data_IF_182113922014
#
_entry.id   IF_182113922014
#
_cell.length_a   1.000
_cell.length_b   1.000
_cell.length_c   1.000
_cell.angle_alpha   90.00
_cell.angle_beta   90.00
_cell.angle_gamma   90.00
#
_symmetry.space_group_name_H-M   'P 1'
#
loop_
_entity.id
_entity.type
_entity.pdbx_description
1 polymer ?
#
# COMPACT_ATOMS: atom_id res chain seq x y z
N UNK A 1 29.13 22.73 -23.12
CA UNK A 1 30.61 22.84 -22.81
C UNK A 1 31.66 22.07 -23.89
N UNK A 2 32.46 23.57 -24.08
CA UNK A 2 33.75 23.83 -24.88
C UNK A 2 34.79 22.57 -24.34
N UNK A 3 35.50 21.80 -25.10
CA UNK A 3 36.08 20.08 -24.49
C UNK A 3 37.69 20.90 -24.05
N UNK A 4 38.17 20.20 -23.11
CA UNK A 4 39.30 20.73 -22.73
C UNK A 4 40.72 21.02 -23.90
N UNK A 5 40.38 20.77 -25.04
CA UNK A 5 41.62 20.95 -26.19
C UNK A 5 41.30 22.29 -26.60
N UNK A 6 39.71 22.44 -26.91
CA UNK A 6 39.44 23.80 -27.36
C UNK A 6 39.65 24.63 -26.50
N UNK A 7 39.47 24.87 -25.42
CA UNK A 7 40.00 25.52 -24.52
C UNK A 7 41.47 25.72 -24.07
N UNK A 8 42.09 24.70 -24.18
CA UNK A 8 43.78 24.97 -23.96
C UNK A 8 44.12 25.63 -25.59
N UNK A 9 43.52 25.53 -26.88
CA UNK A 9 43.37 25.85 -28.01
C UNK A 9 43.74 27.45 -27.95
N UNK A 10 42.60 27.82 -27.81
CA UNK A 10 41.57 29.29 -26.77
C UNK A 10 42.43 30.01 -26.15
N UNK A 11 43.40 29.44 -24.77
CA UNK A 11 44.58 30.12 -24.12
C UNK A 11 46.00 30.16 -24.75
N UNK A 12 46.18 29.38 -25.55
CA UNK A 12 47.14 29.30 -26.06
C UNK A 12 47.29 30.17 -27.53
N UNK A 13 46.63 30.91 -28.15
CA UNK A 13 46.01 31.96 -29.01
C UNK A 13 45.84 33.36 -28.50
N UNK A 14 45.79 33.53 -27.03
CA UNK A 14 45.77 34.49 -26.40
C UNK A 14 46.89 34.59 -25.78
N UNK A 15 47.57 33.85 -25.34
CA UNK A 15 48.99 34.02 -24.54
C UNK A 15 49.82 34.60 -25.79
N UNK A 16 49.90 34.06 -27.22
CA UNK A 16 50.67 34.42 -28.07
C UNK A 16 50.29 35.36 -28.38
N UNK A 17 49.25 36.29 -28.53
CA UNK A 17 48.69 37.65 -28.73
C UNK A 17 49.19 38.55 -27.57
N UNK A 18 49.02 38.32 -26.39
CA UNK A 18 49.91 38.92 -25.37
C UNK A 18 50.97 39.09 -25.60
N UNK A 19 51.52 38.02 -25.69
CA UNK A 19 53.39 38.25 -25.89
C UNK A 19 53.66 39.39 -27.41
N UNK A 20 53.14 39.36 -28.20
CA UNK A 20 53.13 39.76 -29.45
C UNK A 20 52.85 41.18 -29.39
N UNK A 21 52.33 41.62 -28.17
CA UNK A 21 51.43 42.97 -27.90
C UNK A 21 52.23 43.68 -27.24
N UNK A 22 53.55 42.76 -26.04
CA UNK A 22 54.20 43.17 -25.29
C UNK A 22 55.59 43.56 -25.82
N UNK A 23 55.89 42.90 -27.03
CA UNK A 23 57.00 42.55 -27.80
C UNK A 23 56.99 44.23 -28.62
N UNK A 24 55.75 44.79 -29.06
CA UNK A 24 55.99 46.09 -29.96
C UNK A 24 55.45 47.46 -29.14
N UNK A 25 54.93 47.05 -27.83
CA UNK A 25 55.11 48.25 -26.92
C UNK A 25 55.42 48.12 -25.41
N UNK A 26 57.13 47.90 -25.28
CA UNK A 26 57.73 47.20 -23.95
C UNK A 26 57.65 48.28 -22.40
N UNK A 27 57.26 49.48 -23.36
CA UNK A 27 57.39 50.50 -21.94
C UNK A 27 56.22 50.59 -20.93
N UNK A 28 55.13 49.43 -21.66
CA UNK A 28 54.39 49.60 -20.78
C UNK A 28 53.85 48.25 -20.24
N UNK A 29 54.43 47.82 -19.96
CA UNK A 29 54.65 46.62 -18.87
C UNK A 29 55.66 46.33 -18.12
N UNK A 30 55.29 46.01 -16.81
CA UNK A 30 56.85 45.91 -16.44
C UNK A 30 57.18 44.34 -16.66
N UNK A 31 58.60 44.88 -16.05
CA UNK A 31 59.95 43.97 -16.40
C UNK A 31 59.88 42.30 -15.77
N UNK A 32 59.11 42.49 -15.04
CA UNK A 32 58.33 40.81 -14.57
C UNK A 32 57.44 40.28 -15.56
N UNK A 33 56.36 41.24 -16.35
CA UNK A 33 55.34 40.74 -17.15
C UNK A 33 56.10 40.15 -18.50
N UNK A 34 57.50 41.51 -18.57
CA UNK A 34 57.86 40.97 -20.25
C UNK A 34 58.95 39.33 -19.95
N UNK A 35 59.16 38.57 -18.95
CA UNK A 35 59.97 37.34 -18.21
C UNK A 35 58.51 36.78 -18.50
N UNK A 36 57.57 36.96 -17.93
CA UNK A 36 56.77 35.84 -17.96
C UNK A 36 55.72 35.82 -19.06
N UNK A 37 55.79 36.71 -20.35
CA UNK A 37 55.64 36.53 -21.84
C UNK A 37 56.63 35.74 -22.45
N UNK A 38 57.84 35.80 -21.72
CA UNK A 38 58.45 35.20 -22.77
C UNK A 38 58.65 33.54 -22.18
N UNK A 39 58.47 33.38 -20.96
CA UNK A 39 58.70 31.95 -20.80
C UNK A 39 57.48 31.53 -21.19
N UNK A 40 56.19 31.40 -21.31
CA UNK A 40 54.95 31.94 -21.81
C UNK A 40 54.94 31.25 -23.61
N UNK A 41 55.88 31.82 -24.05
CA UNK A 41 56.13 31.61 -25.30
C UNK A 41 57.11 30.41 -25.67
N UNK A 42 57.92 30.21 -24.95
CA UNK A 42 58.77 29.24 -24.77
C UNK A 42 58.12 27.98 -24.70
N UNK A 43 57.16 27.86 -23.23
CA UNK A 43 56.72 26.65 -23.16
C UNK A 43 55.56 26.60 -24.35
N UNK A 44 55.02 26.91 -24.77
CA UNK A 44 54.13 27.15 -26.24
C UNK A 44 55.11 26.65 -27.34
N UNK A 45 56.28 27.21 -27.55
CA UNK A 45 57.03 26.67 -28.62
C UNK A 45 57.75 25.32 -28.31
N UNK A 46 58.08 24.62 -26.83
CA UNK A 46 59.09 23.78 -26.82
C UNK A 46 57.73 22.64 -26.54
N UNK A 47 56.30 22.52 -26.29
CA UNK A 47 55.52 21.78 -26.41
C UNK A 47 55.27 21.21 -27.68
N UNK A 48 56.22 20.09 -28.01
CA UNK A 48 55.92 19.16 -29.20
C UNK A 48 54.42 18.42 -28.58
N UNK A 49 53.37 18.75 -29.54
CA UNK A 49 52.10 17.95 -29.17
C UNK A 49 52.27 16.58 -28.63
N UNK A 50 51.83 16.24 -26.94
CA UNK A 50 52.08 14.94 -26.84
C UNK A 50 51.11 14.20 -28.04
N UNK A 51 51.72 12.96 -28.15
CA UNK A 51 51.19 11.98 -29.03
C UNK A 51 49.53 12.09 -28.27
N UNK A 52 48.55 12.38 -29.42
CA UNK A 52 47.19 12.22 -29.05
C UNK A 52 46.90 10.58 -28.43
N UNK A 53 46.38 11.12 -26.90
CA UNK A 53 46.16 9.91 -26.43
C UNK A 53 44.39 9.69 -26.67
N UNK A 54 44.71 8.63 -27.07
CA UNK A 54 43.46 7.79 -27.76
C UNK A 54 41.88 8.20 -26.65
N UNK A 55 41.42 8.69 -27.17
CA UNK A 55 39.98 9.47 -26.04
C UNK A 55 39.55 7.79 -25.13
N UNK A 56 39.51 7.89 -24.17
CA UNK A 56 38.64 7.47 -23.30
C UNK A 56 37.49 6.25 -23.57
N UNK A 57 37.63 5.09 -24.17
CA UNK A 57 36.63 4.04 -24.63
C UNK A 57 35.32 4.36 -23.96
N UNK A 58 34.39 4.18 -24.37
CA UNK A 58 33.07 4.24 -23.32
C UNK A 58 33.04 2.70 -22.49
N UNK A 59 32.34 3.28 -21.46
CA UNK A 59 31.90 2.05 -20.54
C UNK A 59 31.47 0.55 -21.39
N UNK A 60 31.90 -0.39 -20.93
CA UNK A 60 30.94 -1.68 -21.62
C UNK A 60 31.20 -2.80 -20.72
N UNK A 61 29.77 -3.45 -20.95
CA UNK A 61 29.31 -4.74 -19.95
C UNK A 61 30.82 -5.95 -20.33
N UNK A 62 31.48 -6.88 -19.21
CA UNK A 62 32.03 -7.58 -19.21
C UNK A 62 32.03 -8.25 -20.28
N UNK A 63 33.10 -9.19 -21.14
CA UNK A 63 33.36 -10.28 -21.94
C UNK A 63 32.30 -10.90 -21.59
N UNK A 64 31.27 -11.65 -22.36
CA UNK A 64 30.48 -12.89 -22.06
C UNK A 64 29.39 -12.34 -20.91
N UNK A 65 28.85 -11.25 -21.03
CA UNK A 65 27.79 -10.46 -19.96
C UNK A 65 26.43 -11.38 -20.01
N UNK A 66 26.02 -11.44 -21.01
CA UNK A 66 24.39 -12.38 -21.68
C UNK A 66 24.51 -13.82 -20.95
N UNK A 67 25.45 -14.13 -20.12
CA UNK A 67 25.51 -15.62 -19.96
C UNK A 67 25.68 -15.13 -18.50
N UNK A 68 25.86 -14.51 -17.96
CA UNK A 68 26.31 -14.05 -16.48
C UNK A 68 25.07 -14.67 -15.69
N UNK A 69 24.80 -15.07 -14.48
CA UNK A 69 23.85 -15.35 -13.33
C UNK A 69 23.75 -14.14 -13.16
N UNK A 70 22.19 -13.95 -12.31
CA UNK A 70 21.18 -12.25 -12.35
C UNK A 70 22.17 -11.75 -11.20
N UNK A 71 22.76 -12.16 -10.03
CA UNK A 71 23.94 -11.52 -9.50
C UNK A 71 25.15 -10.88 -10.01
N UNK A 72 25.79 -11.47 -10.71
CA UNK A 72 27.32 -10.90 -11.81
C UNK A 72 26.38 -9.89 -12.30
N UNK A 73 25.27 -10.21 -13.64
CA UNK A 73 25.01 -9.19 -14.42
C UNK A 73 24.25 -8.00 -13.50
N UNK A 74 23.71 -8.02 -12.74
CA UNK A 74 23.27 -7.00 -11.29
C UNK A 74 24.32 -6.18 -11.37
N UNK A 75 25.32 -6.56 -11.33
CA UNK A 75 26.57 -6.03 -10.54
C UNK A 75 27.46 -5.35 -11.51
N UNK A 76 27.60 -5.82 -12.62
CA UNK A 76 28.13 -5.63 -13.74
C UNK A 76 27.05 -4.56 -14.39
N UNK A 77 26.04 -4.29 -14.57
CA UNK A 77 25.14 -3.68 -15.22
C UNK A 77 24.76 -2.20 -14.18
N UNK A 78 25.38 -2.54 -12.63
CA UNK A 78 25.67 -1.30 -11.89
C UNK A 78 26.91 -0.65 -12.35
N UNK A 79 27.99 -1.34 -12.33
CA UNK A 79 29.03 -0.68 -12.61
C UNK A 79 29.42 0.10 -13.59
N UNK A 80 28.43 -0.82 -15.24
CA UNK A 80 28.45 0.07 -16.24
C UNK A 80 27.70 1.56 -15.89
N UNK A 81 26.96 1.74 -14.98
CA UNK A 81 26.24 2.91 -14.61
C UNK A 81 27.12 3.73 -14.39
N UNK A 82 27.76 3.44 -13.39
CA UNK A 82 28.27 4.19 -13.07
C UNK A 82 30.11 4.77 -13.21
N UNK A 83 30.65 4.10 -14.22
CA UNK A 83 31.55 4.23 -14.96
C UNK A 83 31.38 5.45 -15.61
N UNK A 84 32.43 6.14 -16.04
CA UNK A 84 33.46 7.31 -16.79
C UNK A 84 34.12 6.90 -17.29
N UNK A 85 34.30 7.14 -18.99
CA UNK A 85 33.27 7.77 -19.43
C UNK A 85 31.58 6.84 -19.80
N UNK A 86 30.86 7.71 -19.97
CA UNK A 86 29.25 7.21 -19.87
C UNK A 86 29.54 5.93 -21.06
N UNK A 87 28.92 4.70 -20.88
CA UNK A 87 28.38 3.85 -21.70
C UNK A 87 27.28 4.67 -22.90
N UNK A 88 27.43 3.75 -24.00
CA UNK A 88 26.70 4.16 -25.30
C UNK A 88 25.55 4.43 -24.83
N UNK A 89 24.62 5.04 -25.65
CA UNK A 89 22.78 4.70 -25.24
C UNK A 89 22.71 3.52 -26.20
N UNK A 90 22.63 2.77 -27.24
CA UNK A 90 22.39 2.22 -27.84
C UNK A 90 22.95 0.48 -27.31
N UNK A 91 24.21 0.64 -26.40
CA UNK A 91 24.72 -0.55 -25.54
C UNK A 91 23.61 -0.32 -24.52
N UNK A 92 23.54 1.01 -23.78
CA UNK A 92 23.05 0.28 -22.59
C UNK A 92 21.30 0.03 -23.04
N UNK A 93 20.59 0.15 -24.22
CA UNK A 93 19.16 -0.77 -25.00
C UNK A 93 19.27 -1.94 -25.06
N UNK A 94 20.68 -2.75 -25.45
CA UNK A 94 21.00 -3.77 -25.66
C UNK A 94 21.22 -4.54 -24.05
N UNK A 95 21.43 -4.04 -23.23
CA UNK A 95 21.65 -4.36 -21.75
C UNK A 95 19.96 -4.25 -20.75
N UNK A 96 19.47 -3.41 -21.44
CA UNK A 96 18.13 -3.17 -20.98
C UNK A 96 17.19 -4.64 -21.38
N UNK A 97 17.01 -4.83 -22.98
CA UNK A 97 16.48 -5.77 -23.66
C UNK A 97 16.57 -6.59 -22.94
N UNK A 98 17.80 -6.95 -22.88
CA UNK A 98 18.73 -8.61 -22.34
C UNK A 98 17.95 -8.68 -20.88
N UNK A 99 17.80 -7.95 -19.77
CA UNK A 99 17.11 -7.79 -18.63
C UNK A 99 15.70 -8.47 -18.90
N UNK A 100 15.05 -7.78 -19.52
CA UNK A 100 13.51 -7.55 -19.74
C UNK A 100 13.37 -9.73 -20.55
N UNK A 101 14.04 -9.88 -21.40
CA UNK A 101 14.21 -10.99 -22.15
C UNK A 101 14.89 -12.41 -21.40
N UNK A 102 15.80 -12.50 -20.10
CA UNK A 102 16.41 -13.36 -19.67
C UNK A 102 15.59 -13.28 -17.79
N UNK A 103 15.42 -12.24 -17.87
CA UNK A 103 14.79 -11.85 -16.53
C UNK A 103 13.89 -11.47 -15.55
N UNK A 104 13.39 -10.40 -16.29
CA UNK A 104 11.65 -10.12 -16.09
C UNK A 104 10.78 -10.81 -16.75
N UNK A 105 10.90 -11.10 -17.46
CA UNK A 105 9.93 -11.74 -18.52
C UNK A 105 9.97 -13.39 -18.18
N UNK A 106 11.06 -13.52 -17.23
CA UNK A 106 10.67 -15.57 -16.65
C UNK A 106 9.58 -15.24 -15.37
N UNK A 107 8.68 -16.30 -15.73
CA UNK A 107 7.86 -16.21 -14.43
C UNK A 107 8.28 -16.72 -13.22
N UNK A 108 9.03 -18.02 -13.44
CA UNK A 108 9.80 -18.90 -12.85
C UNK A 108 10.58 -18.32 -11.96
N UNK A 109 11.66 -17.27 -12.53
CA UNK A 109 12.63 -16.41 -12.23
C UNK A 109 11.45 -15.56 -11.24
N UNK A 110 10.54 -14.58 -11.49
CA UNK A 110 10.17 -13.80 -10.81
C UNK A 110 9.58 -14.26 -9.27
N UNK A 111 8.83 -15.48 -9.66
CA UNK A 111 7.87 -16.80 -8.18
C UNK A 111 9.03 -17.24 -7.67
N UNK A 112 9.76 -17.26 -7.80
CA UNK A 112 11.31 -18.79 -7.06
C UNK A 112 12.45 -17.24 -6.96
N UNK A 113 12.26 -16.56 -7.52
CA UNK A 113 13.97 -16.08 -7.40
C UNK A 113 14.08 -14.48 -6.23
N UNK A 114 15.44 -14.88 -5.74
CA UNK A 114 15.72 -14.05 -4.73
C UNK A 114 15.07 -12.46 -4.65
N UNK A 115 14.76 -12.11 -3.40
CA UNK A 115 13.97 -10.58 -3.90
C UNK A 115 14.88 -9.57 -3.76
N UNK A 116 16.04 -9.41 -3.44
CA UNK A 116 17.05 -8.69 -3.68
C UNK A 116 17.61 -8.47 -4.43
N UNK A 117 17.45 -9.29 -5.76
CA UNK A 117 17.82 -9.64 -7.28
C UNK A 117 16.80 -9.18 -8.32
N UNK A 118 15.97 -9.53 -8.28
CA UNK A 118 14.74 -8.96 -8.41
C UNK A 118 14.08 -7.30 -8.17
N UNK A 119 14.53 -6.82 -6.52
CA UNK A 119 14.43 -5.32 -6.92
C UNK A 119 15.31 -5.15 -7.43
N UNK A 120 16.70 -4.99 -7.50
CA UNK A 120 18.19 -4.93 -8.48
C UNK A 120 17.81 -4.39 -9.31
N UNK A 121 17.27 -5.47 -10.22
CA UNK A 121 16.85 -5.84 -12.18
C UNK A 121 16.14 -4.91 -12.28
N UNK A 122 14.76 -4.66 -11.63
CA UNK A 122 13.01 -4.17 -11.79
C UNK A 122 13.80 -2.51 -11.36
N UNK A 123 14.56 -2.14 -10.54
CA UNK A 123 15.28 -0.95 -10.47
C UNK A 123 15.96 -0.28 -11.75
N UNK A 124 16.47 -1.38 -11.75
CA UNK A 124 17.50 -0.78 -13.01
C UNK A 124 16.72 -0.69 -14.33
N UNK A 125 15.79 -1.51 -14.68
CA UNK A 125 14.46 -1.42 -16.18
C UNK A 125 14.24 -0.92 -15.97
N UNK A 126 13.22 -0.10 -14.58
CA UNK A 126 12.41 1.06 -14.32
C UNK A 126 12.63 2.14 -14.77
N UNK A 127 14.29 2.38 -14.08
CA UNK A 127 15.21 3.73 -14.15
C UNK A 127 15.59 4.27 -15.52
N UNK A 128 15.79 3.09 -16.26
CA UNK A 128 15.94 3.38 -17.76
C UNK A 128 15.46 2.67 -19.25
N UNK A 129 14.04 2.47 -18.79
CA UNK A 129 12.80 1.83 -20.08
C UNK A 129 12.90 3.25 -20.67
N UNK A 130 13.04 4.67 -20.70
CA UNK A 130 12.87 5.91 -21.52
C UNK A 130 13.86 5.59 -22.54
N UNK A 131 15.08 5.05 -22.21
CA UNK A 131 16.21 4.72 -23.22
C UNK A 131 15.69 4.19 -24.33
N UNK A 132 14.80 3.14 -24.05
CA UNK A 132 14.03 2.57 -24.96
C UNK A 132 13.25 3.10 -26.26
N UNK A 133 12.79 4.08 -25.95
CA UNK A 133 12.03 5.17 -26.62
C UNK A 133 12.71 6.25 -27.44
N UNK A 134 13.96 6.10 -26.53
CA UNK A 134 14.99 8.01 -26.87
C UNK A 134 15.20 7.39 -28.23
N UNK A 135 15.59 8.73 -28.97
CA UNK A 135 16.27 8.97 -30.90
C UNK A 135 15.32 8.42 -31.83
N UNK A 136 14.27 7.63 -31.36
CA UNK A 136 13.59 7.21 -32.66
C UNK A 136 12.71 8.32 -33.18
N UNK A 137 12.51 8.34 -34.10
CA UNK A 137 11.70 8.97 -35.53
C UNK A 137 10.02 8.91 -34.35
N UNK A 138 8.64 9.60 -34.23
CA UNK A 138 7.59 9.78 -33.60
C UNK A 138 6.91 8.56 -33.62
N UNK A 139 6.74 7.96 -34.96
CA UNK A 139 5.92 6.61 -35.50
C UNK A 139 6.97 5.32 -34.43
N UNK A 140 8.28 5.14 -34.93
CA UNK A 140 8.65 4.05 -34.11
C UNK A 140 8.27 4.03 -32.47
N UNK A 141 8.94 5.38 -32.16
CA UNK A 141 8.96 6.19 -31.18
C UNK A 141 7.27 5.69 -30.00
N UNK A 142 6.92 5.77 -30.78
CA UNK A 142 5.12 4.92 -30.15
C UNK A 142 4.96 3.80 -29.80
N UNK A 143 5.15 2.83 -30.93
CA UNK A 143 5.50 1.35 -31.23
C UNK A 143 6.43 0.81 -30.32
N UNK A 144 7.33 1.59 -29.54
CA UNK A 144 8.35 1.16 -28.69
C UNK A 144 7.93 1.89 -27.05
N UNK A 145 7.19 2.68 -27.26
CA UNK A 145 6.05 3.09 -26.00
C UNK A 145 5.61 2.15 -25.72
N UNK A 146 4.40 1.80 -26.65
CA UNK A 146 3.76 0.56 -26.36
C UNK A 146 3.94 -0.60 -25.82
N UNK A 147 4.97 -1.12 -26.23
CA UNK A 147 5.78 -1.86 -25.79
C UNK A 147 6.43 -2.13 -24.64
N UNK A 148 6.89 -0.96 -24.24
CA UNK A 148 7.27 -0.76 -22.85
C UNK A 148 6.02 -0.38 -21.69
N UNK A 149 4.98 0.16 -22.20
CA UNK A 149 4.04 -0.13 -21.38
C UNK A 149 3.44 -1.54 -21.21
N UNK A 150 3.24 -2.18 -21.96
CA UNK A 150 2.98 -3.48 -22.07
C UNK A 150 3.60 -4.49 -21.14
N UNK A 151 5.49 -4.06 -21.30
CA UNK A 151 6.01 -5.05 -20.25
C UNK A 151 6.23 -4.43 -19.13
N UNK A 152 6.12 -3.07 -18.43
CA UNK A 152 5.64 -2.68 -16.89
C UNK A 152 4.38 -3.30 -16.93
N UNK A 153 3.01 -3.26 -17.55
CA UNK A 153 2.02 -4.03 -17.20
C UNK A 153 1.96 -5.61 -16.80
N UNK A 154 2.80 -6.18 -17.24
CA UNK A 154 3.28 -7.30 -17.45
C UNK A 154 4.03 -7.77 -15.96
N UNK A 155 5.02 -6.81 -16.16
CA UNK A 155 5.92 -6.87 -14.46
C UNK A 155 5.28 -6.75 -13.40
N UNK A 156 4.44 -5.93 -13.58
CA UNK A 156 3.36 -5.43 -12.34
C UNK A 156 2.79 -6.86 -11.96
N UNK A 157 1.98 -7.02 -12.86
CA UNK A 157 0.81 -8.47 -12.85
C UNK A 157 1.42 -9.12 -12.25
N UNK A 158 2.82 -9.85 -12.44
CA UNK A 158 3.89 -10.91 -11.89
C UNK A 158 3.87 -10.39 -10.63
N UNK A 159 4.55 -9.79 -10.33
CA UNK A 159 4.75 -9.26 -8.98
C UNK A 159 4.10 -9.08 -8.03
N UNK A 160 2.21 -8.69 -8.18
CA UNK A 160 1.38 -8.95 -7.55
C UNK A 160 0.63 -10.18 -7.61
N UNK A 161 0.95 -11.02 -8.72
CA UNK A 161 0.78 -12.57 -8.24
C UNK A 161 1.39 -13.07 -7.30
N UNK A 162 2.74 -13.06 -7.27
CA UNK A 162 4.10 -13.55 -6.25
C UNK A 162 3.75 -13.09 -4.54
N UNK A 163 3.05 -11.66 -4.51
CA UNK A 163 3.14 -10.98 -3.29
C UNK A 163 1.62 -11.90 -2.94
N UNK A 164 0.71 -12.42 -3.71
CA UNK A 164 -0.23 -12.85 -3.28
C UNK A 164 -0.24 -14.57 -2.92
N UNK A 165 0.53 -15.29 -3.37
CA UNK A 165 1.44 -16.32 -3.11
C UNK A 165 2.01 -16.61 -2.28
N UNK A 166 2.96 -15.65 -2.23
CA UNK A 166 4.18 -15.85 -0.68
C UNK A 166 4.36 -14.35 -0.09
N UNK A 167 3.23 -13.51 -0.01
CA UNK A 167 3.60 -12.02 0.95
C UNK A 167 4.89 -12.31 1.75
N UNK A 168 5.21 -13.12 2.27
CA UNK A 168 6.87 -13.51 3.34
C UNK A 168 7.75 -13.67 2.10
N UNK A 169 8.12 -13.01 1.25
CA UNK A 169 8.78 -13.42 -0.23
C UNK A 169 10.18 -12.23 -0.24
N UNK A 170 9.42 -10.95 0.70
CA UNK A 170 9.85 -9.87 1.20
C UNK A 170 10.22 -9.72 2.96
N UNK A 171 10.13 -10.62 3.14
CA UNK A 171 10.02 -10.90 4.90
C UNK A 171 11.14 -11.51 5.20
N UNK A 172 12.45 -11.69 4.32
CA UNK A 172 13.97 -12.61 4.81
C UNK A 172 14.93 -11.36 4.86
N UNK A 173 14.28 -10.07 4.53
CA UNK A 173 15.30 -9.24 3.71
C UNK A 173 15.44 -7.96 5.64
N UNK A 174 16.50 -7.20 5.74
CA UNK A 174 16.39 -6.20 6.44
C UNK A 174 15.52 -5.38 6.53
N UNK A 175 14.84 -4.11 7.61
CA UNK A 175 13.91 -3.74 7.27
C UNK A 175 14.76 -2.59 6.32
N UNK A 176 15.31 -1.51 6.21
CA UNK A 176 15.93 -0.94 4.83
C UNK A 176 15.77 -1.69 3.47
N UNK A 177 16.01 -2.74 3.33
CA UNK A 177 15.65 -3.54 1.92
C UNK A 177 14.31 -4.07 1.66
N UNK A 178 13.27 -4.27 3.00
CA UNK A 178 12.01 -4.28 2.99
C UNK A 178 11.33 -2.73 2.23
N UNK A 179 11.68 -1.66 3.23
CA UNK A 179 11.73 -0.49 2.45
C UNK A 179 11.82 0.02 1.25
N UNK A 180 13.03 -0.35 0.96
CA UNK A 180 13.44 -0.17 -0.58
C UNK A 180 12.51 -1.04 -1.74
N UNK A 181 12.49 -2.08 -1.23
CA UNK A 181 11.77 -2.95 -2.04
C UNK A 181 10.03 -1.99 -2.07
N UNK A 182 9.56 -1.97 -1.25
CA UNK A 182 7.92 -1.46 -0.86
C UNK A 182 8.07 -0.19 -1.93
N UNK A 183 8.85 1.12 -1.72
CA UNK A 183 9.49 2.36 -2.69
C UNK A 183 8.91 2.02 -4.19
N UNK A 184 10.06 0.62 -4.29
CA UNK A 184 10.05 0.45 -5.50
C UNK A 184 8.42 -0.50 -6.05
N UNK A 185 8.27 -0.75 -5.72
CA UNK A 185 6.39 -1.34 -5.87
C UNK A 185 5.84 -0.51 -6.00
N UNK A 186 5.85 0.89 -5.12
CA UNK A 186 5.01 2.17 -4.75
C UNK A 186 4.96 2.69 -6.59
N UNK A 187 6.45 2.88 -6.07
CA UNK A 187 6.70 3.99 -8.04
C UNK A 187 6.09 2.72 -9.44
N UNK A 188 6.32 1.35 -8.96
CA UNK A 188 5.25 0.78 -9.95
C UNK A 188 3.60 0.69 -9.74
N UNK A 189 3.46 1.36 -8.96
CA UNK A 189 1.79 1.51 -8.73
C UNK A 189 1.27 -0.22 -8.49
N UNK A 190 1.90 -0.76 -7.77
CA UNK A 190 1.47 -2.13 -7.61
C UNK A 190 0.39 -2.04 -5.79
N UNK A 191 -0.68 -2.73 -6.70
CA UNK A 191 -1.52 -2.47 -4.97
C UNK A 191 -1.20 -2.66 -3.71
N UNK A 192 -1.56 -1.68 -3.30
CA UNK A 192 -1.23 -1.10 -2.68
C UNK A 192 -1.30 -1.80 -0.64
N UNK A 193 -2.64 -2.57 -0.87
CA UNK A 193 -3.06 -3.53 0.64
C UNK A 193 -1.79 -4.84 0.24
N UNK A 194 -1.45 -5.30 -1.26
CA UNK A 194 -0.30 -6.66 -1.12
C UNK A 194 0.81 -5.48 -0.48
N UNK A 195 1.08 -4.38 -0.65
CA UNK A 195 2.43 -3.72 -0.27
C UNK A 195 2.22 -3.71 1.17
N UNK A 196 1.30 -3.18 1.85
CA UNK A 196 0.83 -3.43 3.22
C UNK A 196 1.33 -5.29 4.17
N UNK A 197 0.51 -6.08 3.76
CA UNK A 197 0.79 -7.41 3.70
C UNK A 197 2.41 -8.20 3.92
N UNK A 198 3.16 -7.36 2.98
CA UNK A 198 4.36 -7.32 3.14
C UNK A 198 4.92 -6.98 4.41
N UNK A 199 4.92 -5.60 5.04
CA UNK A 199 4.95 -5.36 6.15
C UNK A 199 4.64 -5.89 7.60
N UNK A 200 3.43 -6.26 7.10
CA UNK A 200 2.85 -7.21 8.20
C UNK A 200 3.34 -8.25 8.76
N UNK A 201 3.38 -8.51 7.20
CA UNK A 201 4.34 -10.27 7.35
C UNK A 201 6.17 -10.17 7.72
N UNK A 202 6.56 -8.83 7.63
CA UNK A 202 8.15 -9.03 8.02
C UNK A 202 7.95 -8.93 9.12
N UNK A 203 7.06 -8.42 9.79
CA UNK A 203 6.47 -7.65 11.67
C UNK A 203 6.84 -9.23 11.79
N UNK A 204 5.43 -9.96 11.29
CA UNK A 204 5.54 -11.11 12.30
C UNK A 204 6.82 -12.04 12.25
N UNK A 205 7.72 -11.57 11.45
CA UNK A 205 8.83 -12.48 10.77
C UNK A 205 10.48 -12.18 11.63
N UNK A 206 10.29 -11.45 11.90
CA UNK A 206 11.31 -10.49 12.19
C UNK A 206 11.41 -9.86 13.62
N UNK A 207 12.71 -9.28 14.64
CA UNK A 207 12.60 -8.46 15.91
C UNK A 207 12.45 -6.97 15.39
N UNK A 208 11.29 -6.88 15.48
CA UNK A 208 10.76 -5.05 14.88
C UNK A 208 11.20 -4.39 15.95
N UNK A 209 11.27 -4.87 17.48
CA UNK A 209 11.14 -4.61 18.66
C UNK A 209 12.71 -3.31 18.98
N UNK A 210 13.51 -3.93 18.05
CA UNK A 210 14.67 -3.41 18.36
C UNK A 210 14.96 -2.45 17.44
N UNK A 211 13.79 -1.87 16.48
CA UNK A 211 14.60 -0.80 14.98
C UNK A 211 14.33 0.68 15.93
N UNK A 212 15.08 1.24 15.31
CA UNK A 212 14.88 2.87 15.64
C UNK A 212 13.51 2.67 15.76
N UNK A 213 12.85 4.34 16.73
CA UNK A 213 11.51 4.70 17.11
C UNK A 213 11.11 4.88 15.80
N UNK A 214 11.67 5.96 14.88
CA UNK A 214 11.21 6.21 13.31
C UNK A 214 11.07 5.11 12.70
N UNK A 215 11.49 4.34 12.61
CA UNK A 215 10.90 2.80 11.74
C UNK A 215 9.70 1.87 12.19
N UNK A 216 9.49 1.69 13.71
CA UNK A 216 8.52 1.53 14.34
C UNK A 216 7.29 2.80 14.09
N UNK A 217 7.94 3.41 14.07
CA UNK A 217 6.60 4.67 13.75
C UNK A 217 6.04 4.62 12.29
N UNK A 218 7.31 4.23 11.32
CA UNK A 218 7.05 4.15 10.20
C UNK A 218 6.12 2.96 9.95
N UNK A 219 6.42 1.52 10.50
CA UNK A 219 5.20 0.24 10.40
C UNK A 219 4.08 0.92 11.20
N UNK A 220 3.69 1.28 12.06
CA UNK A 220 2.51 1.76 12.27
C UNK A 220 1.60 2.61 11.30
N UNK A 221 2.54 3.53 10.93
CA UNK A 221 1.54 4.86 10.08
C UNK A 221 1.26 3.96 8.59
N UNK A 222 2.10 2.92 7.78
CA UNK A 222 1.79 1.72 7.08
C UNK A 222 1.05 0.75 7.17
N UNK A 223 1.33 0.39 8.50
CA UNK A 223 -0.55 -0.55 8.71
C UNK A 223 -1.91 0.51 8.87
N UNK A 224 -1.23 1.44 9.28
CA UNK A 224 -2.51 2.08 9.81
C UNK A 224 -3.09 2.87 8.41
N UNK A 225 -2.30 2.91 7.71
CA UNK A 225 -3.23 3.51 6.52
C UNK A 225 -4.13 2.60 5.68
N UNK A 226 -3.79 1.50 5.74
CA UNK A 226 -4.56 0.30 4.83
C UNK A 226 -5.24 -0.72 5.64
N UNK A 227 -5.24 -0.20 6.47
CA UNK A 227 -6.35 -1.07 8.10
C UNK A 227 -7.82 -0.54 7.67
N UNK A 228 -7.81 0.08 6.41
CA UNK A 228 -9.23 0.45 5.93
C UNK A 228 -10.36 -0.74 6.00
N UNK A 229 -10.53 -1.77 6.81
CA UNK A 229 -11.85 -2.29 6.90
C UNK A 229 -12.65 -0.74 7.05
N UNK A 230 -13.44 0.00 6.61
CA UNK A 230 -14.14 0.88 6.71
C UNK A 230 -15.14 0.48 7.56
N UNK A 231 -14.65 1.19 8.80
CA UNK A 231 -15.50 0.63 10.01
C UNK A 231 -17.19 1.34 10.10
N UNK A 232 -17.51 1.89 9.09
CA UNK A 232 -18.52 2.43 8.70
C UNK A 232 -19.13 1.43 7.10
N UNK A 233 -18.29 0.60 6.87
CA UNK A 233 -19.56 -0.67 5.97
C UNK A 233 -18.58 -1.64 6.41
N UNK A 234 -19.63 -3.04 7.09
CA UNK A 234 -19.82 -3.93 6.81
C UNK A 234 -20.80 -4.59 6.61
N UNK A 235 -20.71 -6.01 6.44
CA UNK A 235 -22.04 -6.84 5.86
C UNK A 235 -21.63 -7.88 6.63
N UNK A 236 -22.60 -8.89 6.91
CA UNK A 236 -22.46 -9.84 8.26
C UNK A 236 -24.17 -11.14 7.70
N UNK A 237 -23.73 -11.76 7.39
CA UNK A 237 -23.92 -13.03 6.93
C UNK A 237 -24.41 -14.14 8.04
N UNK A 238 -25.54 -14.78 8.84
CA UNK A 238 -25.72 -15.34 10.07
C UNK A 238 -26.23 -16.56 9.11
N UNK A 239 -26.18 -18.05 9.23
CA UNK A 239 -26.56 -19.17 9.01
C UNK A 239 -26.98 -20.10 9.96
N UNK A 240 -27.40 -21.35 9.96
CA UNK A 240 -28.30 -21.79 10.71
C UNK A 240 -29.25 -22.47 10.56
N UNK A 241 -30.20 -22.91 11.47
CA UNK A 241 -31.07 -23.26 11.67
C UNK A 241 -31.98 -23.01 13.10
N UNK A 242 -33.23 -22.44 13.21
CA UNK A 242 -34.59 -22.06 13.98
C UNK A 242 -35.19 -23.12 14.27
N UNK A 243 -35.63 -22.92 15.63
CA UNK A 243 -37.06 -23.51 16.15
C UNK A 243 -37.41 -23.29 17.41
N UNK A 244 -38.59 -22.72 16.65
CA UNK A 244 -39.59 -22.20 17.84
C UNK A 244 -40.22 -23.30 19.20
N UNK A 245 -40.29 -22.62 20.49
CA UNK A 245 -40.79 -23.26 21.11
C UNK A 245 -42.66 -23.71 21.80
N UNK A 246 -43.15 -23.13 20.65
CA UNK A 246 -44.92 -22.87 20.42
C UNK A 246 -44.92 -22.76 19.33
N UNK A 247 -45.81 -23.98 18.80
CA UNK A 247 -47.01 -23.53 17.47
C UNK A 247 -47.77 -21.93 17.14
N UNK A 248 -47.05 -21.43 16.03
CA UNK A 248 -47.88 -19.77 15.90
C UNK A 248 -47.23 -19.42 14.81
N UNK A 249 -47.90 -18.18 14.39
CA UNK A 249 -47.55 -17.43 13.52
C UNK A 249 -46.42 -16.09 13.95
N UNK A 250 -45.19 -16.43 13.44
CA UNK A 250 -44.01 -16.01 14.17
C UNK A 250 -43.79 -14.60 13.43
N UNK A 251 -43.59 -13.13 13.97
CA UNK A 251 -43.67 -12.51 13.22
C UNK A 251 -42.16 -11.79 14.13
N UNK A 252 -41.02 -11.65 12.98
CA UNK A 252 -39.65 -11.34 13.26
C UNK A 252 -39.95 -9.75 13.12
N UNK A 253 -38.81 -9.17 14.20
CA UNK A 253 -38.63 -7.37 14.00
C UNK A 253 -37.08 -7.02 13.92
N UNK A 254 -36.90 -6.06 13.02
CA UNK A 254 -35.24 -5.80 13.38
C UNK A 254 -35.58 -4.99 14.99
N UNK A 255 -35.01 -4.74 15.63
CA UNK A 255 -34.60 -3.55 16.57
C UNK A 255 -34.12 -2.20 15.93
N UNK A 256 -35.14 -0.96 15.95
CA UNK A 256 -34.53 0.08 15.67
C UNK A 256 -34.36 1.07 16.87
N UNK A 257 -33.23 1.78 16.93
CA UNK A 257 -33.09 3.72 17.33
C UNK A 257 -33.29 4.30 16.44
N UNK A 258 -33.12 5.68 16.77
CA UNK A 258 -33.10 7.01 16.18
C UNK A 258 -31.68 7.16 15.14
N UNK A 259 -30.83 6.21 15.43
CA UNK A 259 -29.39 6.35 15.26
C UNK A 259 -28.99 5.06 13.88
N UNK A 260 -30.23 3.79 14.15
CA UNK A 260 -29.50 2.71 13.36
C UNK A 260 -29.71 2.79 11.95
N UNK A 261 -28.85 2.50 11.28
CA UNK A 261 -28.25 2.39 10.31
C UNK A 261 -28.47 1.47 8.64
N UNK A 262 -28.49 0.32 9.67
CA UNK A 262 -28.63 -1.50 9.33
C UNK A 262 -29.36 -1.72 8.30
N UNK A 263 -29.35 -2.36 6.67
CA UNK A 263 -30.50 -2.88 6.57
C UNK A 263 -30.14 -4.49 6.66
N UNK A 264 -31.45 -4.83 6.71
CA UNK A 264 -31.30 -6.76 6.98
C UNK A 264 -32.38 -7.32 6.58
N UNK A 265 -31.91 -8.20 5.88
CA UNK A 265 -32.54 -9.44 5.17
C UNK A 265 -32.55 -10.98 5.83
N UNK A 266 -33.92 -11.88 5.77
CA UNK A 266 -34.68 -12.46 6.69
C UNK A 266 -34.81 -13.65 5.75
N UNK A 267 -34.27 -15.11 5.84
CA UNK A 267 -34.72 -15.86 5.28
C UNK A 267 -34.99 -16.57 6.23
N UNK A 268 -36.21 -17.43 6.36
CA UNK A 268 -37.12 -18.81 6.78
C UNK A 268 -36.97 -19.71 5.76
N UNK A 269 -36.83 -21.01 6.07
CA UNK A 269 -37.11 -22.05 4.45
C UNK A 269 -36.66 -21.38 3.12
N UNK A 270 -35.71 -20.96 2.97
CA UNK A 270 -35.69 -20.04 1.57
C UNK A 270 -36.14 -18.88 1.25
N UNK A 271 -37.60 -18.51 2.28
CA UNK A 271 -38.49 -17.84 1.65
C UNK A 271 -38.12 -16.43 2.52
N UNK A 272 -37.93 -15.37 1.77
CA UNK A 272 -37.69 -14.15 2.29
C UNK A 272 -38.92 -13.60 3.01
N UNK A 273 -38.62 -13.44 4.07
CA UNK A 273 -39.86 -12.94 5.30
C UNK A 273 -39.74 -11.59 5.46
N UNK A 274 -38.30 -10.96 5.89
CA UNK A 274 -37.99 -9.37 5.97
C UNK A 274 -36.85 -8.92 5.04
N UNK A 275 -37.28 -7.70 4.17
CA UNK A 275 -36.09 -7.33 3.38
C UNK A 275 -36.67 -5.56 4.13
N UNK A 276 -35.36 -5.03 5.14
CA UNK A 276 -35.25 -3.91 6.04
C UNK A 276 -34.83 -3.25 4.71
N UNK A 277 -35.02 -1.64 4.93
CA UNK A 277 -34.58 -0.42 4.43
C UNK A 277 -33.63 0.12 5.23
N UNK A 278 -32.08 0.57 4.66
CA UNK A 278 -30.94 1.05 5.55
C UNK A 278 -31.64 2.51 5.48
N UNK A 279 -30.95 3.28 6.61
CA UNK A 279 -31.10 4.83 6.37
C UNK A 279 -30.42 5.92 5.39
N UNK A 280 -30.80 6.02 4.07
CA UNK A 280 -30.36 6.73 3.34
C UNK A 280 -30.29 8.28 4.14
N UNK A 281 -28.94 8.94 3.77
CA UNK A 281 -28.65 10.02 4.64
C UNK A 281 -27.93 10.91 2.89
N UNK A 282 -29.02 10.88 2.06
CA UNK A 282 -28.33 11.85 1.10
C UNK A 282 -28.66 13.19 1.00
N UNK A 283 -29.23 13.47 1.52
CA UNK A 283 -29.73 15.11 1.82
C UNK A 283 -29.82 15.89 3.48
N UNK A 284 -28.75 16.16 3.86
CA UNK A 284 -28.78 17.05 5.18
C UNK A 284 -28.38 16.39 6.55
N UNK A 285 -27.52 16.33 7.04
CA UNK A 285 -26.98 15.94 8.53
C UNK A 285 -27.49 16.80 9.08
N UNK A 286 -28.49 17.41 9.50
CA UNK A 286 -28.61 18.07 10.58
C UNK A 286 -29.88 17.23 10.92
N UNK A 287 -30.30 16.54 11.99
CA UNK A 287 -31.37 16.56 13.14
C UNK A 287 -32.69 16.99 12.53
N UNK A 288 -33.72 16.54 11.40
CA UNK A 288 -34.78 16.97 10.88
C UNK A 288 -34.90 15.15 10.74
N UNK A 289 -35.18 14.77 11.81
CA UNK A 289 -35.99 13.39 12.39
C UNK A 289 -36.83 12.98 10.44
N UNK A 290 -36.10 12.15 9.90
CA UNK A 290 -36.71 11.54 8.83
C UNK A 290 -37.61 11.08 9.55
N UNK A 291 -38.80 10.96 8.19
CA UNK A 291 -39.96 10.82 8.66
C UNK A 291 -39.75 9.36 8.99
N UNK A 292 -40.77 8.75 10.20
CA UNK A 292 -40.62 7.65 10.89
C UNK A 292 -40.61 6.31 9.62
N UNK A 293 -39.75 5.90 9.37
CA UNK A 293 -40.01 5.18 8.42
C UNK A 293 -40.56 3.94 9.15
N UNK A 294 -41.60 3.42 8.49
CA UNK A 294 -43.63 2.88 9.19
C UNK A 294 -42.66 1.70 9.48
N UNK A 295 -42.68 1.25 10.86
CA UNK A 295 -42.52 -0.16 11.68
C UNK A 295 -42.50 -1.23 10.79
N UNK A 296 -43.47 -1.51 9.97
CA UNK A 296 -43.58 -2.20 9.00
C UNK A 296 -43.24 -2.93 8.14
N UNK A 297 -41.74 -1.99 7.88
CA UNK A 297 -40.81 -2.06 6.54
C UNK A 297 -39.56 -2.82 7.54
N UNK A 298 -40.38 -3.35 8.91
CA UNK A 298 -38.61 -3.58 9.63
C UNK A 298 -39.06 -4.93 10.41
N UNK A 299 -40.59 -5.14 10.18
CA UNK A 299 -41.35 -6.41 10.63
C UNK A 299 -41.59 -7.23 9.39
N UNK A 300 -41.43 -8.34 9.99
CA UNK A 300 -41.72 -9.33 8.77
C UNK A 300 -43.22 -9.58 8.36
N UNK A 301 -43.74 -10.06 7.13
CA UNK A 301 -44.71 -10.92 7.01
C UNK A 301 -44.53 -12.26 8.73
N UNK A 302 -45.85 -12.57 8.65
CA UNK A 302 -46.22 -14.44 9.53
C UNK A 302 -45.45 -15.18 8.97
N UNK A 303 -44.85 -15.74 9.67
CA UNK A 303 -44.27 -16.99 9.55
C UNK A 303 -44.92 -18.09 9.93
N UNK A 304 -45.60 -19.12 9.59
CA UNK A 304 -46.33 -20.04 10.38
C UNK A 304 -44.86 -21.30 11.32
N UNK A 305 -44.58 -21.67 11.83
CA UNK A 305 -43.84 -22.05 12.78
C UNK A 305 -44.32 -23.47 13.87
N UNK A 306 -43.90 -24.54 13.80
CA UNK A 306 -44.60 -25.57 14.77
C UNK A 306 -43.22 -26.14 15.91
N UNK A 307 -44.01 -26.39 17.28
CA UNK A 307 -43.11 -26.41 18.34
C UNK A 307 -42.05 -27.13 17.90
N UNK A 308 -40.48 -26.72 18.09
CA UNK A 308 -39.39 -28.21 18.02
C UNK A 308 -39.16 -28.40 16.50
N UNK A 309 -39.74 -27.91 15.50
CA UNK A 309 -39.55 -28.24 14.19
C UNK A 309 -37.90 -27.20 13.61
N UNK A 310 -37.11 -27.61 12.85
CA UNK A 310 -36.20 -26.80 12.84
C UNK A 310 -36.60 -26.68 11.40
N UNK A 311 -35.94 -25.14 10.93
CA UNK A 311 -36.77 -24.36 9.38
C UNK A 311 -34.89 -24.09 9.52
N UNK A 312 -34.94 -23.58 7.86
CA UNK A 312 -33.29 -22.86 7.80
C UNK A 312 -33.71 -21.63 7.85
N UNK A 313 -32.59 -21.31 8.61
CA UNK A 313 -32.27 -19.89 8.79
C UNK A 313 -30.98 -18.96 8.45
N UNK A 314 -30.93 -18.06 7.63
CA UNK A 314 -30.50 -17.23 6.79
C UNK A 314 -30.95 -15.63 7.28
N UNK A 315 -30.01 -15.14 7.80
CA UNK A 315 -29.98 -13.78 8.06
C UNK A 315 -28.88 -12.74 7.49
N UNK A 316 -28.78 -11.70 6.31
CA UNK A 316 -28.12 -10.90 5.83
C UNK A 316 -28.26 -9.34 6.54
N UNK A 317 -27.38 -8.94 7.19
CA UNK A 317 -26.66 -7.84 7.59
C UNK A 317 -26.45 -7.00 6.83
N UNK A 318 -26.25 -5.16 6.54
CA UNK A 318 -25.65 -4.62 6.15
C UNK A 318 -25.71 -3.37 6.77
N UNK A 319 -24.13 -2.88 7.15
CA UNK A 319 -24.04 -1.20 7.37
C UNK A 319 -23.12 -0.75 6.51
N UNK A 320 -23.82 0.58 5.87
CA UNK A 320 -22.79 0.70 4.99
C UNK A 320 -22.99 2.51 4.98
N UNK A 321 -21.96 3.36 5.67
CA UNK A 321 -21.70 4.74 5.86
C UNK A 321 -21.05 5.56 5.00
N UNK A 322 -20.29 4.90 4.24
CA UNK A 322 -19.10 4.81 2.99
C UNK A 322 -19.50 6.04 2.48
N UNK A 323 -20.67 6.12 2.02
CA UNK A 323 -21.40 7.46 1.04
C UNK A 323 -21.57 8.98 1.70
N UNK A 324 -21.47 8.61 3.21
CA UNK A 324 -22.28 9.89 4.24
C UNK A 324 -20.91 10.95 4.34
N UNK A 325 -21.35 12.39 3.84
CA UNK A 325 -20.15 13.40 3.46
C UNK A 325 -20.35 13.51 5.32
N UNK A 326 -19.52 12.55 6.00
CA UNK A 326 -19.64 13.12 7.22
C UNK A 326 -18.44 14.32 7.62
N UNK A 327 -19.13 15.74 7.56
CA UNK A 327 -18.37 16.75 7.64
C UNK A 327 -17.85 17.16 9.11
N UNK A 328 -17.37 16.16 9.85
CA UNK A 328 -16.96 16.91 11.06
C UNK A 328 -17.99 16.96 12.36
N UNK A 329 -19.40 15.88 12.28
CA UNK A 329 -19.86 15.85 13.89
C UNK A 329 -19.70 14.34 13.43
N UNK A 330 -19.48 13.63 14.88
CA UNK A 330 -19.36 12.49 14.84
C UNK A 330 -20.61 11.41 14.62
N UNK A 331 -20.15 10.34 13.85
CA UNK A 331 -21.20 9.42 13.15
C UNK A 331 -21.71 9.05 14.55
N UNK A 332 -22.94 9.30 14.74
CA UNK A 332 -23.97 9.05 15.94
C UNK A 332 -24.91 6.99 15.10
N UNK A 333 -24.39 7.31 14.10
CA UNK A 333 -24.93 5.90 13.99
C UNK A 333 -23.77 4.74 13.97
N UNK A 334 -23.64 3.97 14.68
CA UNK A 334 -23.39 2.54 14.85
C UNK A 334 -23.72 1.32 14.75
N UNK A 335 -23.38 0.75 13.73
CA UNK A 335 -23.90 -0.68 13.41
C UNK A 335 -24.37 -1.30 14.64
N UNK A 336 -25.33 -1.96 14.67
CA UNK A 336 -26.71 -2.52 15.26
C UNK A 336 -27.31 -3.63 14.72
N UNK A 337 -27.39 -4.71 14.88
CA UNK A 337 -28.00 -5.93 14.48
C UNK A 337 -28.69 -6.65 15.19
N UNK A 338 -30.08 -5.98 15.70
CA UNK A 338 -30.73 -7.08 17.27
C UNK A 338 -32.31 -7.40 16.22
N UNK A 339 -32.12 -8.98 16.53
CA UNK A 339 -33.53 -9.89 16.09
C UNK A 339 -34.36 -10.35 17.15
N UNK A 340 -35.83 -9.32 17.29
CA UNK A 340 -36.52 -9.76 17.99
C UNK A 340 -37.85 -11.00 17.05
N UNK A 341 -38.65 -11.62 17.89
CA UNK A 341 -39.82 -12.30 17.34
C UNK A 341 -41.09 -12.17 18.16
N UNK A 342 -42.08 -12.46 18.01
CA UNK A 342 -43.51 -12.16 18.69
C UNK A 342 -44.08 -13.59 17.97
N UNK A 343 -45.34 -13.81 18.85
CA UNK A 343 -46.74 -14.69 18.66
C UNK A 343 -47.89 -14.83 19.37
N UNK A 344 -48.94 -15.29 19.46
CA UNK A 344 -49.81 -15.26 20.01
C UNK A 344 -49.73 -15.92 21.62
N UNK A 345 -48.45 -17.08 21.94
CA UNK A 345 -48.33 -17.67 22.70
C UNK A 345 -46.63 -17.58 22.85
N UNK A 346 -46.33 -16.00 22.11
CA UNK A 346 -44.64 -16.42 22.49
C UNK A 346 -44.68 -14.35 22.97
N UNK A 347 -44.67 -13.97 23.76
CA UNK A 347 -44.12 -12.94 24.21
C UNK A 347 -42.72 -12.08 23.66
N UNK A 348 -42.94 -11.08 23.07
CA UNK A 348 -42.28 -10.29 22.19
C UNK A 348 -40.82 -10.46 23.11
N UNK A 349 -39.75 -10.94 22.22
CA UNK A 349 -38.48 -11.04 23.01
C UNK A 349 -37.44 -11.12 21.80
N UNK A 350 -35.64 -10.81 22.19
CA UNK A 350 -34.86 -11.19 21.77
C UNK A 350 -34.92 -12.93 21.42
N UNK A 351 -34.71 -13.29 19.78
CA UNK A 351 -34.60 -14.31 19.12
C UNK A 351 -33.81 -15.29 20.24
N UNK A 352 -33.75 -16.00 21.62
CA UNK A 352 -32.69 -16.74 22.13
C UNK A 352 -31.82 -17.57 21.47
N UNK A 353 -30.64 -18.06 22.47
CA UNK A 353 -29.85 -18.60 21.70
C UNK A 353 -30.58 -20.44 21.60
N UNK A 354 -30.77 -20.64 22.74
CA UNK A 354 -31.61 -22.29 22.77
C UNK A 354 -32.17 -21.97 21.29
N UNK A 355 -32.69 -21.16 20.59
CA UNK A 355 -33.83 -21.39 19.28
C UNK A 355 -33.14 -21.73 17.72
N UNK A 356 -31.85 -21.72 18.30
CA UNK A 356 -30.99 -21.53 16.96
C UNK A 356 -29.85 -22.72 17.29
N UNK A 357 -29.50 -23.41 16.06
CA UNK A 357 -28.90 -24.58 15.97
C UNK A 357 -27.69 -24.52 14.80
N UNK A 358 -26.51 -23.86 14.97
CA UNK A 358 -25.18 -24.09 13.69
C UNK A 358 -25.64 -24.78 12.49
N UNK A 359 -25.01 -25.08 11.03
CA UNK A 359 -24.94 -25.59 10.66
C UNK A 359 -23.86 -26.71 10.94
N UNK A 360 -24.24 -27.59 10.30
CA UNK A 360 -23.83 -29.07 10.73
C UNK A 360 -22.33 -29.24 10.16
N UNK A 361 -21.51 -29.56 11.62
CA UNK A 361 -20.02 -29.40 10.99
C UNK A 361 -19.21 -28.23 11.34
N UNK A 362 -19.90 -27.00 11.50
CA UNK A 362 -19.36 -25.93 11.79
C UNK A 362 -18.71 -25.63 13.78
N UNK A 363 -19.82 -25.99 14.37
CA UNK A 363 -19.83 -26.05 15.95
C UNK A 363 -19.81 -27.66 16.78
N UNK A 364 -19.07 -27.97 17.87
CA UNK A 364 -19.43 -28.83 18.66
C UNK A 364 -20.34 -29.42 18.75
N UNK A 365 -20.63 -30.30 18.78
CA UNK A 365 -22.14 -31.55 18.89
C UNK A 365 -22.96 -30.49 20.45
N UNK A 366 -23.85 -29.72 20.49
CA UNK A 366 -24.60 -29.70 21.40
C UNK A 366 -24.28 -27.77 21.62
N UNK A 367 -23.71 -27.20 21.02
CA UNK A 367 -23.37 -25.97 21.00
C UNK A 367 -24.46 -25.67 19.85
N UNK A 368 -24.79 -24.19 20.89
CA UNK A 368 -26.27 -22.95 20.51
C UNK A 368 -25.77 -21.79 19.71
N UNK A 369 -26.22 -21.61 18.26
CA UNK A 369 -25.97 -20.15 17.79
C UNK A 369 -26.18 -20.21 16.10
N UNK A 370 -25.56 -19.29 15.65
CA UNK A 370 -25.50 -19.74 14.44
C UNK A 370 -23.95 -19.32 13.60
N UNK A 371 -23.57 -19.72 12.51
CA UNK A 371 -22.58 -19.27 11.76
C UNK A 371 -22.42 -17.94 11.53
N UNK A 372 -21.56 -17.07 12.05
CA UNK A 372 -22.24 -15.80 11.72
C UNK A 372 -20.33 -15.28 10.41
N UNK A 373 -20.82 -15.38 9.17
CA UNK A 373 -19.55 -14.94 8.60
C UNK A 373 -19.69 -13.18 7.87
N UNK A 374 -18.54 -12.47 8.37
CA UNK A 374 -18.16 -10.79 8.42
C UNK A 374 -17.64 -10.87 7.66
N UNK A 375 -17.66 -9.55 6.70
CA UNK A 375 -16.96 -9.07 5.22
C UNK A 375 -16.72 -7.27 5.86
N UNK A 376 -16.19 -7.19 4.24
CA UNK A 376 -15.71 -5.82 5.34
C UNK A 376 -15.73 -5.10 4.31
N UNK A 377 -16.78 -5.08 3.37
CA UNK A 377 -17.88 -4.53 2.60
C UNK A 377 -19.35 -4.80 2.48
N UNK A 378 -19.92 -3.50 1.91
CA UNK A 378 -21.92 -4.19 1.75
C UNK A 378 -21.77 -5.19 0.43
N UNK A 379 -20.67 -5.54 0.10
CA UNK A 379 -21.35 -6.71 -1.15
C UNK A 379 -21.59 -8.03 -0.95
N UNK A 380 -20.63 -8.71 0.48
CA UNK A 380 -20.50 -9.74 1.00
C UNK A 380 -19.45 -10.24 -0.07
N UNK A 381 -17.68 -9.54 -0.23
CA UNK A 381 -17.05 -10.20 -0.88
C UNK A 381 -16.12 -11.38 0.25
N UNK A 382 -15.16 -10.22 0.46
CA UNK A 382 -13.86 -11.29 0.95
C UNK A 382 -14.04 -11.79 2.74
N UNK A 383 -14.30 -12.93 3.11
CA UNK A 383 -14.83 -13.03 4.22
C UNK A 383 -13.56 -12.82 5.51
N UNK A 384 -13.95 -11.87 5.93
CA UNK A 384 -12.63 -11.22 7.10
C UNK A 384 -12.98 -11.55 7.92
N UNK A 385 -13.63 -12.72 8.90
CA UNK A 385 -14.08 -13.50 9.95
C UNK A 385 -14.93 -14.33 9.81
N UNK A 386 -15.28 -15.46 10.93
CA UNK A 386 -16.38 -16.70 11.09
C UNK A 386 -16.43 -16.79 12.24
N UNK A 387 -17.64 -16.79 13.07
CA UNK A 387 -17.34 -17.06 14.32
C UNK A 387 -18.49 -17.47 14.83
N UNK A 388 -19.02 -18.06 16.20
CA UNK A 388 -20.49 -19.07 16.30
C UNK A 388 -21.20 -17.68 16.84
N UNK A 389 -22.00 -16.78 17.00
CA UNK A 389 -22.70 -15.99 17.42
C UNK A 389 -24.12 -16.66 18.26
N UNK A 390 -24.58 -16.80 19.32
CA UNK A 390 -24.75 -16.88 20.14
C UNK A 390 -26.55 -16.29 19.87
N UNK A 391 -26.61 -15.90 19.53
CA UNK A 391 -27.74 -14.89 19.08
C UNK A 391 -27.54 -13.54 18.36
N UNK A 392 -28.72 -13.00 17.33
CA UNK A 392 -28.90 -11.94 16.94
C UNK A 392 -29.47 -10.19 17.50
N UNK A 393 -27.84 -10.42 18.88
CA UNK A 393 -28.18 -9.22 19.43
C UNK A 393 -27.08 -8.18 19.97
N UNK A 394 -26.84 -7.61 18.77
CA UNK A 394 -25.79 -7.01 18.32
C UNK A 394 -25.55 -5.70 18.33
N UNK A 395 -24.87 -4.86 19.46
CA UNK A 395 -24.77 -3.10 19.11
C UNK A 395 -23.38 -2.99 19.39
N UNK A 396 -23.04 -2.36 18.26
CA UNK A 396 -21.40 -2.21 18.25
C UNK A 396 -21.44 -0.74 18.40
N UNK A 397 -21.05 -0.22 19.28
CA UNK A 397 -20.75 1.18 20.37
C UNK A 397 -19.98 1.99 19.71
N UNK A 398 -18.43 0.77 20.00
CA UNK A 398 -17.19 1.76 20.43
C UNK A 398 -16.57 0.59 19.24
N UNK A 399 -16.66 -0.41 19.05
CA UNK A 399 -15.66 -0.83 18.16
C UNK A 399 -16.36 -1.45 17.12
N UNK A 400 -15.90 -1.72 16.01
CA UNK A 400 -16.91 -2.01 14.95
C UNK A 400 -16.81 -4.03 15.09
N UNK A 401 -17.85 -4.81 14.29
CA UNK A 401 -18.08 -5.99 13.98
C UNK A 401 -17.17 -6.93 13.60
N UNK A 402 -16.12 -5.93 13.09
CA UNK A 402 -14.56 -6.27 12.54
C UNK A 402 -13.67 -6.12 13.34
N UNK A 403 -12.58 -6.53 13.68
CA UNK A 403 -11.32 -5.95 14.05
C UNK A 403 -10.26 -5.75 12.76
N UNK A 404 -10.12 -4.53 12.50
CA UNK A 404 -9.34 -4.52 11.12
C UNK A 404 -7.85 -4.95 11.24
N UNK A 405 -7.97 -5.17 9.91
CA UNK A 405 -6.89 -6.35 9.15
C UNK A 405 -5.46 -6.71 10.11
N UNK A 406 -4.78 -5.84 10.31
CA UNK A 406 -3.73 -5.49 11.22
C UNK A 406 -3.56 -5.07 12.49
N UNK A 407 -5.06 -5.22 13.37
CA UNK A 407 -5.01 -4.34 14.26
C UNK A 407 -4.10 -4.80 15.38
N UNK A 408 -3.94 -6.23 15.35
CA UNK A 408 -2.73 -7.23 16.74
C UNK A 408 -1.81 -6.27 16.07
N UNK A 409 -0.77 -6.22 14.99
CA UNK A 409 0.36 -5.85 14.58
C UNK A 409 0.33 -4.30 15.38
N UNK A 410 -0.98 -3.44 14.92
CA UNK A 410 -0.95 -1.96 14.98
C UNK A 410 -0.81 -1.75 16.29
N UNK A 411 -1.65 -2.61 17.39
CA UNK A 411 -1.93 -2.37 19.12
C UNK A 411 -0.38 -2.91 19.20
N UNK A 412 0.13 -3.97 18.91
CA UNK A 412 1.55 -4.47 19.33
C UNK A 412 2.48 -2.77 19.53
N UNK A 413 2.54 -2.12 18.35
CA UNK A 413 3.15 -1.36 18.04
C UNK A 413 3.28 -0.20 18.53
N UNK A 414 1.57 0.26 18.77
CA UNK A 414 1.09 1.52 19.72
C UNK A 414 1.79 1.58 20.97
N UNK A 415 1.61 0.36 22.01
CA UNK A 415 1.94 -0.36 23.22
C UNK A 415 3.39 0.28 23.32
N UNK A 416 4.46 -0.12 22.26
CA UNK A 416 5.66 -0.58 22.07
C UNK A 416 5.74 1.58 21.83
N UNK A 417 5.69 1.72 20.63
CA UNK A 417 6.25 3.18 20.98
C UNK A 417 5.83 4.20 21.41
N UNK A 418 4.46 4.08 22.04
CA UNK A 418 3.75 5.33 22.81
C UNK A 418 4.76 5.67 23.94
N UNK A 419 4.88 5.26 24.60
CA UNK A 419 5.76 5.08 26.02
C UNK A 419 7.20 5.86 25.55
N UNK A 420 7.73 5.16 24.27
CA UNK A 420 9.37 6.06 23.92
C UNK A 420 8.57 7.16 22.94
N UNK A 421 7.88 7.75 22.49
CA UNK A 421 7.63 9.17 22.04
C UNK A 421 6.87 10.01 22.63
N UNK A 422 6.10 9.44 24.21
CA UNK A 422 6.40 10.21 25.00
C UNK A 422 6.88 10.95 26.71
N UNK A 423 8.19 10.02 26.39
CA UNK A 423 9.05 10.15 27.07
C UNK A 423 10.04 11.85 26.98
N UNK A 424 9.81 12.74 28.34
CA UNK A 424 10.55 13.65 28.21
C UNK A 424 11.95 13.88 27.24
N UNK A 425 12.95 12.92 27.06
CA UNK A 425 14.21 12.51 26.65
C UNK A 425 13.63 13.14 25.11
N UNK A 426 12.84 12.31 24.44
CA UNK A 426 12.62 12.33 23.38
C UNK A 426 12.28 13.27 22.88
N UNK A 427 10.56 13.99 23.57
CA UNK A 427 10.34 15.68 23.30
C UNK A 427 11.10 16.11 23.22
N UNK A 428 11.95 15.95 24.35
CA UNK A 428 13.14 17.37 24.08
C UNK A 428 14.04 17.38 23.24
N UNK A 429 14.76 15.97 22.76
CA UNK A 429 15.36 16.27 21.54
C UNK A 429 14.31 16.70 20.26
N UNK A 430 13.26 16.52 20.20
CA UNK A 430 12.52 16.97 19.15
C UNK A 430 12.50 18.60 19.20
N UNK A 431 12.53 19.23 20.43
CA UNK A 431 12.30 20.43 20.69
C UNK A 431 13.15 21.34 19.48
N UNK A 432 14.76 20.41 19.75
CA UNK A 432 15.48 21.14 19.08
C UNK A 432 15.78 21.36 17.43
N UNK A 433 14.96 20.39 17.18
CA UNK A 433 15.30 20.10 15.40
C UNK A 433 14.03 21.06 15.20
N UNK A 434 14.44 21.92 14.65
CA UNK A 434 13.70 23.37 14.10
C UNK A 434 12.48 22.52 12.22
N UNK A 435 13.24 21.86 11.95
CA UNK A 435 13.03 21.25 10.60
C UNK A 435 11.91 19.98 10.62
N UNK A 436 11.73 19.29 11.57
CA UNK A 436 11.14 18.25 12.05
C UNK A 436 9.82 18.37 12.97
N UNK A 437 9.63 19.98 13.06
CA UNK A 437 8.26 20.07 13.97
C UNK A 437 7.08 19.67 13.81
N UNK A 438 6.81 19.58 12.75
CA UNK A 438 5.26 19.47 11.61
C UNK A 438 5.16 18.64 11.42
N UNK A 439 5.29 17.40 10.99
CA UNK A 439 5.14 15.93 10.55
C UNK A 439 5.28 15.30 11.80
N UNK A 440 6.06 15.10 12.66
CA UNK A 440 6.56 14.50 13.83
C UNK A 440 4.81 14.67 14.78
N UNK A 441 4.99 15.55 14.84
CA UNK A 441 3.81 16.81 15.84
C UNK A 441 2.37 15.99 15.45
N UNK A 442 2.15 16.28 14.02
CA UNK A 442 0.84 15.59 12.82
C UNK A 442 1.12 13.99 13.92
N UNK A 443 1.65 13.32 13.30
CA UNK A 443 1.78 11.97 13.47
C UNK A 443 1.99 11.45 14.98
N UNK A 444 2.17 12.15 16.23
CA UNK A 444 2.16 11.35 17.33
C UNK A 444 1.00 12.54 17.73
N UNK A 445 0.01 13.03 17.76
CA UNK A 445 -1.22 13.82 17.77
C UNK A 445 -2.10 13.00 17.55
N UNK A 446 -1.89 12.31 15.78
CA UNK A 446 -2.67 11.36 15.37
C UNK A 446 -2.98 9.89 16.25
N UNK A 447 -1.40 9.59 16.35
CA UNK A 447 -1.16 8.42 17.21
C UNK A 447 -2.20 8.33 18.35
N UNK A 448 -1.46 9.63 19.54
CA UNK A 448 -2.33 9.62 20.41
C UNK A 448 -3.60 10.06 20.70
N UNK A 449 -4.37 11.06 19.91
CA UNK A 449 -5.64 10.70 19.33
C UNK A 449 -6.45 9.59 18.99
N UNK A 450 -5.72 8.29 18.41
CA UNK A 450 -6.35 6.96 17.81
C UNK A 450 -6.31 5.84 18.86
N UNK A 451 -5.54 6.34 19.82
CA UNK A 451 -5.22 5.67 21.37
C UNK A 451 -5.90 5.94 22.43
N UNK A 452 -7.08 7.16 22.30
CA UNK A 452 -7.52 7.94 23.31
C UNK A 452 -9.27 7.53 22.73
N UNK A 453 -9.42 6.63 21.95
CA UNK A 453 -10.49 6.14 21.07
C UNK A 453 -10.40 4.17 20.88
N UNK A 454 -9.35 4.03 21.49
CA UNK A 454 -9.34 2.29 21.65
C UNK A 454 -10.36 1.81 22.62
#
# INVERSE_FOLDING_TARGET
>A
MLDRATIRTFWRGMLLTVAALAAICPAAWSPSALVLAQEAVQEAVAGEAPAAETPPQPATMPEGWRQLGVAEFVAAWDALTRARPRAEAAHVKEVVAHAWTTFLNDEQFLAEGDWPAIRALTRQFTARRRLLVEGETEEARAASQERVDQWMAALKSRLESRLADDPGAVNRVSFDELAASIAMLEGMKVNAAKRVDCYAGWMRSNDWRSLPIENQALLYSKLSHYDQVDPKCVSIRWTGSLRAPADGAYRFEQARTYYTDGKMKLWIDGQLVLDSPGVRHEEDCYCEIQPEVAREKFVSSPVALRAGEAVDFRLEYVHDMTGAKLRGIYPMGFPMAVLTWESELVERRIVPQTAFTPPAGFAEPGEKGLKGEYFGDAAFGETRATRLDPAIDFAWRERGPLCAKYAVERSELAEAIVPRLTSPTYLASRAADKKSSEFARMSVTQLIEGLSTS
#
